data_IF_340289515281
#
_entry.id   IF_340289515281
#
_cell.length_a   1.000
_cell.length_b   1.000
_cell.length_c   1.000
_cell.angle_alpha   90.00
_cell.angle_beta   90.00
_cell.angle_gamma   90.00
#
_symmetry.space_group_name_H-M   'P 1'
#
loop_
_entity.id
_entity.type
_entity.pdbx_description
1 polymer ?
#
# COMPACT_ATOMS: atom_id res chain seq x y z
N UNK A 1 -29.44 20.10 13.99
CA UNK A 1 -28.67 18.97 13.77
C UNK A 1 -29.24 17.75 12.92
N UNK A 2 -30.65 17.71 12.71
CA UNK A 2 -30.97 16.78 11.87
C UNK A 2 -31.03 16.07 10.17
N UNK A 3 -29.97 17.63 9.81
CA UNK A 3 -29.51 17.25 8.31
C UNK A 3 -28.27 16.38 8.51
N UNK A 4 -27.66 16.04 9.43
CA UNK A 4 -26.32 15.59 9.83
C UNK A 4 -26.64 14.10 10.46
N UNK A 5 -28.12 13.37 11.00
CA UNK A 5 -28.30 12.43 11.82
C UNK A 5 -28.37 11.47 10.79
N UNK A 6 -28.82 11.12 9.84
CA UNK A 6 -29.37 10.25 8.87
C UNK A 6 -27.34 9.85 8.47
N UNK A 7 -26.73 10.71 8.08
CA UNK A 7 -25.44 10.48 7.53
C UNK A 7 -24.46 9.68 8.80
N UNK A 8 -24.66 10.55 10.18
CA UNK A 8 -24.43 10.16 11.44
C UNK A 8 -24.47 8.28 11.54
N UNK A 9 -25.79 8.01 11.54
CA UNK A 9 -26.55 6.76 11.34
C UNK A 9 -25.55 5.76 10.47
N UNK A 10 -25.47 6.16 9.09
CA UNK A 10 -25.25 5.27 8.06
C UNK A 10 -23.85 5.01 8.48
N UNK A 11 -22.89 6.09 8.72
CA UNK A 11 -21.72 6.07 8.55
C UNK A 11 -21.04 5.03 10.62
N UNK A 12 -21.94 5.53 11.15
CA UNK A 12 -21.63 4.37 12.48
C UNK A 12 -22.47 2.88 12.60
N UNK A 13 -22.39 2.54 11.31
CA UNK A 13 -23.57 1.30 10.74
C UNK A 13 -22.24 0.10 11.40
N UNK A 14 -22.78 -0.92 11.93
CA UNK A 14 -21.40 -2.22 12.16
C UNK A 14 -20.55 -2.39 11.03
N UNK A 15 -21.62 -2.97 9.56
CA UNK A 15 -21.30 -3.06 8.71
C UNK A 15 -19.77 -2.49 7.78
N UNK A 16 -20.17 -1.51 8.07
CA UNK A 16 -18.82 -0.03 7.35
C UNK A 16 -18.26 0.23 8.37
N UNK A 17 -18.38 -0.07 9.93
CA UNK A 17 -17.37 0.29 10.66
C UNK A 17 -16.41 -1.03 10.79
N UNK A 18 -16.60 -2.31 10.59
CA UNK A 18 -15.70 -3.34 10.45
C UNK A 18 -15.22 -3.34 9.52
N UNK A 19 -15.47 -2.73 7.95
CA UNK A 19 -14.31 -2.71 7.03
C UNK A 19 -13.05 -1.62 7.61
N UNK A 20 -13.00 -0.83 8.45
CA UNK A 20 -12.12 0.44 9.30
C UNK A 20 -11.64 -0.72 10.36
N UNK A 21 -11.90 -1.79 10.78
CA UNK A 21 -11.30 -2.74 11.79
C UNK A 21 -9.54 -3.05 10.97
N UNK A 22 -9.54 -3.56 10.02
CA UNK A 22 -8.64 -3.45 9.11
C UNK A 22 -7.15 -3.21 9.01
N UNK A 23 -7.50 -1.28 9.32
CA UNK A 23 -6.44 -0.04 9.33
C UNK A 23 -6.30 0.12 8.40
N UNK A 24 -7.41 -0.42 6.94
CA UNK A 24 -7.01 -0.32 5.68
C UNK A 24 -7.17 0.77 5.34
N UNK A 25 -6.14 1.73 4.55
CA UNK A 25 -6.30 3.18 3.82
C UNK A 25 -7.46 3.21 3.30
N UNK A 26 -8.01 4.24 3.26
CA UNK A 26 -8.85 4.52 2.30
C UNK A 26 -8.44 4.39 0.85
N UNK A 27 -7.10 4.21 0.17
CA UNK A 27 -6.74 4.29 -0.77
C UNK A 27 -6.11 2.98 -1.77
N UNK A 28 -7.29 1.90 -1.73
CA UNK A 28 -6.89 1.21 -2.59
C UNK A 28 -6.73 1.49 -3.92
N UNK A 29 -7.43 2.84 -4.60
CA UNK A 29 -7.56 2.77 -6.20
C UNK A 29 -6.10 3.76 -6.04
N UNK A 30 -5.39 4.16 -5.51
CA UNK A 30 -4.53 4.56 -5.97
C UNK A 30 -3.15 3.45 -5.67
N UNK A 31 -3.12 2.22 -4.98
CA UNK A 31 -2.07 1.32 -4.80
C UNK A 31 -2.55 0.23 -6.02
N UNK A 32 -3.96 0.43 -6.35
CA UNK A 32 -4.22 -0.59 -7.73
C UNK A 32 -3.67 0.48 -9.12
N UNK A 33 -3.89 1.79 -8.96
CA UNK A 33 -3.36 2.25 -9.89
C UNK A 33 -1.79 2.02 -10.26
N UNK A 34 -1.25 2.68 -8.77
CA UNK A 34 0.08 2.52 -8.93
C UNK A 34 0.78 1.29 -9.70
N UNK A 35 0.32 -0.07 -9.65
CA UNK A 35 0.54 -1.08 -10.12
C UNK A 35 0.33 -1.55 -11.18
N UNK A 36 -0.92 -0.56 -12.10
CA UNK A 36 -0.85 -0.13 -13.28
C UNK A 36 0.09 0.52 -14.09
N UNK A 37 0.66 1.23 -13.42
CA UNK A 37 1.98 2.23 -13.35
C UNK A 37 2.78 1.65 -13.39
N UNK A 38 3.04 0.27 -13.30
CA UNK A 38 4.35 -0.24 -12.97
C UNK A 38 4.69 -1.33 -14.05
N UNK A 39 3.53 -1.44 -15.07
CA UNK A 39 3.48 -2.08 -16.64
C UNK A 39 3.32 -0.74 -17.41
N UNK A 40 2.74 0.07 -17.27
CA UNK A 40 1.97 0.91 -17.87
C UNK A 40 2.78 2.92 -17.69
N UNK A 41 3.81 3.17 -17.47
CA UNK A 41 4.11 4.04 -17.26
C UNK A 41 3.37 5.66 -17.55
N UNK A 42 3.22 6.52 -16.50
CA UNK A 42 2.47 7.72 -17.47
C UNK A 42 3.15 8.42 -18.70
N UNK A 43 4.47 8.54 -17.80
CA UNK A 43 5.33 9.34 -19.00
C UNK A 43 5.44 8.62 -20.01
N UNK A 44 5.48 7.48 -20.44
CA UNK A 44 5.29 6.44 -21.77
C UNK A 44 4.16 6.61 -22.58
N UNK A 45 4.18 6.69 -23.76
CA UNK A 45 3.38 6.86 -24.79
C UNK A 45 3.01 5.23 -24.79
N UNK A 46 1.49 4.66 -25.02
CA UNK A 46 1.01 3.26 -25.58
C UNK A 46 -0.32 2.91 -26.06
N UNK A 47 -0.12 2.43 -26.55
CA UNK A 47 -1.41 2.20 -27.61
C UNK A 47 -2.31 1.42 -26.47
N UNK A 48 -3.55 1.46 -27.07
CA UNK A 48 -5.16 0.99 -26.37
C UNK A 48 -4.72 -0.37 -25.82
N UNK A 49 -4.68 -1.34 -26.63
CA UNK A 49 -4.44 -2.36 -26.44
C UNK A 49 -3.05 -2.63 -25.57
N UNK A 50 -2.09 -2.08 -25.28
CA UNK A 50 -0.80 -2.02 -24.63
C UNK A 50 -1.44 -2.13 -23.04
N UNK A 51 -2.30 -0.22 -22.94
CA UNK A 51 -2.66 -0.29 -21.91
C UNK A 51 -4.17 -1.02 -21.65
N UNK A 52 -4.47 -1.56 -22.35
CA UNK A 52 -5.90 -2.86 -21.96
C UNK A 52 -4.79 -4.30 -21.70
N UNK A 53 -3.77 -4.33 -21.53
CA UNK A 53 -3.37 -5.67 -21.10
C UNK A 53 -2.56 -5.33 -19.93
N UNK A 54 -1.80 -3.98 -19.77
CA UNK A 54 -1.27 -3.58 -18.31
C UNK A 54 -2.39 -3.52 -17.25
N UNK A 55 -3.61 -2.85 -17.59
CA UNK A 55 -4.90 -3.50 -16.68
C UNK A 55 -5.00 -4.74 -16.39
N UNK A 56 -5.34 -5.69 -17.28
CA UNK A 56 -5.73 -6.95 -16.89
C UNK A 56 -4.49 -7.73 -16.08
N UNK A 57 -3.66 -7.63 -16.59
CA UNK A 57 -2.17 -7.72 -15.42
C UNK A 57 -1.52 -7.05 -13.99
N UNK A 58 -2.25 -6.01 -14.05
CA UNK A 58 -2.09 -5.92 -12.64
C UNK A 58 -3.56 -5.97 -12.24
N UNK A 59 -4.21 -6.04 -12.55
CA UNK A 59 -5.94 -6.81 -11.61
C UNK A 59 -5.37 -7.97 -11.17
N UNK A 60 -4.97 -9.19 -11.68
CA UNK A 60 -4.55 -10.17 -11.57
C UNK A 60 -3.65 -10.01 -10.56
N UNK A 61 -2.59 -9.52 -10.40
CA UNK A 61 -1.76 -9.38 -9.43
C UNK A 61 -1.62 -8.69 -8.35
N UNK A 62 -2.54 -7.59 -8.16
CA UNK A 62 -2.95 -6.99 -6.97
C UNK A 62 -3.93 -7.45 -6.44
N UNK A 63 -5.36 -8.69 -6.79
CA UNK A 63 -5.71 -9.57 -5.94
C UNK A 63 -5.40 -10.95 -5.81
N UNK A 64 -4.58 -11.40 -6.75
CA UNK A 64 -4.46 -12.67 -6.78
C UNK A 64 -3.03 -13.16 -6.50
N UNK A 65 -1.85 -11.81 -6.80
CA UNK A 65 -0.70 -12.04 -6.48
C UNK A 65 0.42 -12.48 -7.47
N UNK A 66 1.18 -12.81 -7.21
CA UNK A 66 2.31 -14.04 -8.40
C UNK A 66 1.35 -15.14 -8.89
N UNK A 67 0.73 -15.91 -7.72
CA UNK A 67 0.10 -16.85 -8.18
C UNK A 67 -0.66 -17.27 -9.05
N UNK A 68 -1.15 -15.60 -9.24
CA UNK A 68 -2.54 -15.37 -10.12
C UNK A 68 -1.80 -15.85 -11.54
N UNK A 69 -0.78 -14.84 -11.50
CA UNK A 69 0.05 -13.98 -12.35
C UNK A 69 0.34 -16.20 -13.65
N UNK A 70 1.20 -17.35 -12.51
CA UNK A 70 1.25 -18.08 -13.09
C UNK A 70 0.03 -19.02 -13.65
N UNK A 71 -1.15 -18.46 -13.51
CA UNK A 71 -2.23 -19.27 -13.87
C UNK A 71 -2.55 -18.45 -15.80
N UNK A 72 -2.20 -17.02 -15.66
CA UNK A 72 -1.88 -16.40 -16.78
C UNK A 72 -1.06 -17.36 -17.82
N UNK A 73 0.30 -17.07 -17.20
CA UNK A 73 1.14 -17.97 -17.94
C UNK A 73 0.99 -19.07 -18.34
N UNK A 74 0.12 -20.19 -17.38
CA UNK A 74 -0.67 -20.88 -18.39
C UNK A 74 -1.18 -21.22 -18.99
N UNK A 75 -2.76 -20.15 -19.01
CA UNK A 75 -3.37 -20.15 -20.31
C UNK A 75 -2.79 -19.74 -21.47
N UNK A 76 -1.26 -19.44 -21.41
CA UNK A 76 -0.48 -19.12 -22.38
C UNK A 76 0.50 -19.75 -23.24
N UNK A 77 0.27 -21.00 -22.48
CA UNK A 77 0.91 -22.24 -23.15
C UNK A 77 2.68 -22.33 -22.30
N UNK A 78 2.55 -21.73 -21.36
CA UNK A 78 3.57 -22.00 -20.64
C UNK A 78 3.99 -22.90 -20.03
N UNK A 79 5.51 -23.65 -20.08
CA UNK A 79 5.54 -24.52 -18.58
C UNK A 79 6.04 -24.00 -17.80
N UNK A 80 5.33 -24.12 -16.51
CA UNK A 80 5.42 -23.58 -15.51
C UNK A 80 6.97 -24.52 -14.24
N UNK A 81 7.97 -24.30 -14.13
CA UNK A 81 9.13 -24.45 -13.76
C UNK A 81 9.17 -24.78 -12.17
N UNK A 82 9.56 -25.70 -11.22
CA UNK A 82 9.89 -25.51 -9.90
C UNK A 82 9.44 -24.18 -9.17
N UNK A 83 10.81 -24.30 -9.53
CA UNK A 83 11.31 -22.47 -9.42
C UNK A 83 10.44 -21.27 -9.21
N UNK A 84 10.04 -21.60 -10.71
CA UNK A 84 8.72 -20.27 -10.66
C UNK A 84 7.98 -20.24 -9.67
N UNK A 85 7.08 -22.09 -9.32
CA UNK A 85 6.05 -22.11 -8.75
C UNK A 85 6.28 -22.10 -7.31
N UNK A 86 7.70 -22.10 -7.08
CA UNK A 86 8.03 -21.65 -5.45
C UNK A 86 8.47 -20.43 -5.00
N UNK A 87 9.13 -19.32 -6.64
CA UNK A 87 9.18 -18.24 -6.05
C UNK A 87 8.09 -17.38 -5.82
N UNK A 88 6.87 -17.75 -6.80
CA UNK A 88 5.51 -16.93 -6.41
C UNK A 88 4.85 -16.97 -5.64
N UNK A 89 4.97 -18.45 -4.67
CA UNK A 89 4.72 -18.50 -3.13
C UNK A 89 5.14 -17.98 -2.65
N UNK A 90 6.59 -17.57 -2.45
CA UNK A 90 7.39 -17.03 -1.48
C UNK A 90 6.76 -15.07 -1.67
N UNK A 91 6.85 -14.66 -2.97
CA UNK A 91 6.78 -13.70 -3.09
C UNK A 91 5.16 -12.85 -3.00
N UNK A 92 4.09 -14.08 -2.70
CA UNK A 92 3.13 -13.63 -2.28
C UNK A 92 3.32 -13.48 -0.65
N UNK A 93 3.31 -14.79 -0.11
CA UNK A 93 3.90 -14.65 1.30
C UNK A 93 4.62 -13.41 1.88
N UNK A 94 6.02 -13.10 1.26
CA UNK A 94 6.37 -11.72 1.62
C UNK A 94 5.46 -10.40 1.26
N UNK A 95 4.61 -10.28 0.27
CA UNK A 95 3.90 -9.48 0.07
C UNK A 95 2.55 -9.48 1.20
N UNK A 96 1.85 -10.41 1.26
CA UNK A 96 1.01 -9.89 2.78
C UNK A 96 1.65 -10.30 3.70
N UNK A 97 2.85 -10.35 4.25
CA UNK A 97 3.32 -10.12 5.62
C UNK A 97 3.92 -8.80 5.41
N UNK A 98 4.60 -8.18 4.28
CA UNK A 98 4.96 -6.65 4.30
C UNK A 98 3.36 -5.92 4.36
N UNK A 99 2.32 -5.84 3.71
CA UNK A 99 0.70 -5.63 3.90
C UNK A 99 0.48 -5.40 5.33
N UNK A 100 0.66 -6.59 6.22
CA UNK A 100 0.34 -6.57 7.83
C UNK A 100 1.18 -5.86 8.22
N UNK A 101 2.38 -5.74 8.12
CA UNK A 101 3.30 -4.97 8.72
C UNK A 101 3.12 -3.19 8.46
N UNK A 102 3.06 -3.10 7.22
CA UNK A 102 2.57 -1.96 6.76
C UNK A 102 0.95 -1.46 7.51
N UNK A 103 0.55 -1.98 7.90
CA UNK A 103 -1.05 -2.28 8.40
C UNK A 103 -0.78 -1.55 9.77
N UNK A 104 0.21 -2.83 10.19
CA UNK A 104 0.35 -2.37 11.84
C UNK A 104 1.01 -1.28 12.33
N UNK A 105 2.21 -0.79 11.34
CA UNK A 105 2.86 0.64 11.15
C UNK A 105 1.82 1.99 11.17
N UNK A 106 1.24 1.35 10.06
CA UNK A 106 0.29 2.50 9.88
C UNK A 106 -0.76 3.03 10.99
N UNK A 107 -0.71 2.69 11.73
CA UNK A 107 -2.03 2.98 13.08
C UNK A 107 -1.60 3.93 14.03
N UNK A 108 -2.69 4.53 14.54
CA UNK A 108 -2.77 6.02 15.33
C UNK A 108 -1.27 5.92 16.48
N UNK A 109 -1.70 4.84 16.73
CA UNK A 109 -0.53 4.72 18.21
C UNK A 109 1.05 4.63 17.47
N UNK A 110 1.01 3.40 16.74
CA UNK A 110 2.57 3.46 15.48
C UNK A 110 2.82 4.42 15.11
N UNK A 111 2.37 5.64 14.86
CA UNK A 111 2.49 6.80 14.11
C UNK A 111 2.90 8.00 15.27
N UNK A 112 2.30 7.76 16.60
CA UNK A 112 2.30 8.82 17.64
C UNK A 112 3.75 8.08 18.41
N UNK A 113 3.98 6.84 18.54
CA UNK A 113 5.24 6.45 19.28
C UNK A 113 6.39 6.91 18.35
N UNK A 114 6.31 6.49 17.22
CA UNK A 114 7.45 6.93 16.44
C UNK A 114 8.03 8.88 16.09
N UNK A 115 6.88 9.12 16.17
CA UNK A 115 6.78 10.76 16.31
C UNK A 115 7.53 11.30 17.30
N UNK A 116 7.08 10.17 18.72
CA UNK A 116 7.71 10.63 20.41
C UNK A 116 9.14 10.12 20.58
N UNK A 117 9.47 8.83 19.50
CA UNK A 117 10.84 8.72 19.23
C UNK A 117 11.74 9.83 18.72
N UNK A 118 11.35 10.34 17.56
CA UNK A 118 11.96 10.88 16.64
C UNK A 118 12.46 12.57 17.50
N UNK A 119 10.93 12.82 18.27
CA UNK A 119 11.11 14.18 19.41
C UNK A 119 12.27 14.10 19.90
N UNK A 120 11.94 12.63 20.75
CA UNK A 120 13.55 12.80 21.74
C UNK A 120 14.75 12.58 21.17
N UNK A 121 14.95 12.11 19.80
CA UNK A 121 16.24 12.12 19.09
C UNK A 121 16.90 13.26 18.83
N UNK A 122 15.68 14.29 18.39
CA UNK A 122 15.78 15.77 17.81
C UNK A 122 16.47 16.63 19.10
N UNK A 123 15.70 16.46 20.05
CA UNK A 123 16.02 17.08 21.97
C UNK A 123 17.45 16.85 21.68
N UNK A 124 17.33 15.24 21.88
CA UNK A 124 19.15 14.92 22.34
C UNK A 124 20.37 15.70 21.36
N UNK A 125 19.73 15.19 19.86
CA UNK A 125 20.82 15.83 19.23
C UNK A 125 21.17 17.95 19.70
N UNK A 126 20.15 18.50 19.99
CA UNK A 126 19.94 19.67 20.00
C UNK A 126 20.63 20.04 21.89
N UNK A 127 20.48 19.30 22.23
CA UNK A 127 21.06 19.01 23.67
C UNK A 127 22.76 18.71 22.94
N UNK A 128 23.31 18.11 22.89
CA UNK A 128 24.30 17.80 22.71
C UNK A 128 25.65 18.97 21.92
N UNK A 129 24.99 18.85 20.46
CA UNK A 129 25.71 19.79 19.29
C UNK A 129 25.04 21.25 19.06
N UNK A 130 23.52 21.69 20.23
CA UNK A 130 23.09 22.77 20.33
C UNK A 130 22.13 23.09 18.61
N UNK A 131 21.76 24.04 18.42
CA UNK A 131 20.84 24.36 17.79
C UNK A 131 21.37 24.35 16.32
N UNK A 132 20.93 23.41 15.67
CA UNK A 132 21.91 23.17 13.68
C UNK A 132 21.13 24.43 13.06
N UNK A 133 20.16 25.61 13.45
CA UNK A 133 19.91 26.30 12.89
C UNK A 133 19.09 27.27 13.73
N UNK A 134 19.67 28.53 13.57
CA UNK A 134 18.41 29.93 14.16
C UNK A 134 18.67 31.31 12.99
N UNK A 135 17.36 31.24 13.34
CA UNK A 135 16.87 32.51 12.50
C UNK A 135 17.40 33.87 12.45
N UNK A 136 18.27 34.46 11.62
CA UNK A 136 19.19 35.26 11.88
C UNK A 136 20.62 35.00 12.26
N UNK A 137 21.04 33.34 11.83
CA UNK A 137 22.45 32.89 12.16
C UNK A 137 22.69 32.81 11.35
N UNK A 138 23.92 33.54 11.00
CA UNK A 138 25.54 33.00 9.87
C UNK A 138 26.67 33.53 11.10
#
# INVERSE_FOLDING_TARGET
MDAIKHIFAELSSPKLLKKCLGGKTQNSNESFNSTVWKYCPKTSRASKTVVDIAVKEATVLYNDGMSGRLNILKCLGCKLGHFSITYAFQADSARIKGAEAKSKSSTLLARRVRRMKRKAMHEHFVAVEGPAYEAGGF
#
